data_IF_805517489541
#
_entry.id   IF_805517489541
#
_cell.length_a   1.000
_cell.length_b   1.000
_cell.length_c   1.000
_cell.angle_alpha   90.00
_cell.angle_beta   90.00
_cell.angle_gamma   90.00
#
_symmetry.space_group_name_H-M   'P 1'
#
loop_
_entity.id
_entity.type
_entity.pdbx_description
1 polymer ?
#
# COMPACT_ATOMS: atom_id res chain seq x y z
N UNK A 1 -11.42 26.95 -2.20
CA UNK A 1 -10.96 27.65 -1.16
C UNK A 1 -11.70 28.23 -0.41
N UNK A 2 -11.82 27.65 1.19
CA UNK A 2 -12.26 28.21 2.17
C UNK A 2 -11.91 29.84 2.52
N UNK A 3 -12.63 30.59 2.69
CA UNK A 3 -12.47 32.03 3.40
C UNK A 3 -13.15 32.36 4.60
N UNK A 4 -12.51 33.27 5.40
CA UNK A 4 -12.77 33.45 6.78
C UNK A 4 -13.75 34.45 6.71
N UNK A 5 -14.72 34.87 6.98
CA UNK A 5 -15.44 33.47 8.34
C UNK A 5 -15.61 32.48 7.48
N UNK A 6 -15.30 31.10 7.87
CA UNK A 6 -15.55 29.77 7.22
C UNK A 6 -17.46 29.82 7.60
N UNK A 7 -17.94 30.26 8.07
CA UNK A 7 -19.33 30.12 8.18
C UNK A 7 -19.97 30.74 7.37
N UNK A 8 -19.84 32.00 6.36
CA UNK A 8 -20.06 32.85 5.62
C UNK A 8 -19.94 31.93 4.26
N UNK A 9 -18.47 31.39 4.08
CA UNK A 9 -17.91 30.67 3.22
C UNK A 9 -18.75 29.67 2.98
N UNK A 10 -19.24 28.70 4.10
CA UNK A 10 -20.18 27.61 4.14
C UNK A 10 -21.62 27.78 3.41
N UNK A 11 -22.25 28.51 4.14
CA UNK A 11 -23.41 28.85 3.23
C UNK A 11 -23.55 29.36 1.37
N UNK A 12 -22.50 30.27 0.95
CA UNK A 12 -22.24 29.95 -0.39
C UNK A 12 -22.08 29.42 -1.21
N UNK A 13 -21.27 28.11 -0.28
CA UNK A 13 -20.99 26.48 -1.17
C UNK A 13 -22.31 25.80 -0.77
N UNK A 14 -22.91 25.58 -0.29
CA UNK A 14 -24.18 24.79 0.36
C UNK A 14 -25.11 25.91 -0.80
N UNK A 15 -25.08 26.91 -1.43
CA UNK A 15 -25.68 27.50 -2.92
C UNK A 15 -25.63 26.86 -3.76
N UNK A 16 -23.81 27.14 -4.06
CA UNK A 16 -23.33 26.32 -5.15
C UNK A 16 -23.56 24.84 -5.74
N UNK A 17 -23.79 24.32 -4.52
CA UNK A 17 -23.67 22.57 -4.62
C UNK A 17 -25.59 22.45 -4.99
N UNK A 18 -26.53 23.64 -4.46
CA UNK A 18 -27.77 23.41 -5.03
C UNK A 18 -27.84 23.92 -6.25
N UNK A 19 -27.11 24.75 -6.65
CA UNK A 19 -27.48 25.43 -8.05
C UNK A 19 -26.92 24.10 -9.34
N UNK A 20 -25.57 23.21 -9.28
CA UNK A 20 -24.82 22.30 -9.81
C UNK A 20 -24.84 21.47 -8.68
N UNK A 21 -25.67 20.68 -8.83
CA UNK A 21 -25.64 19.19 -7.93
C UNK A 21 -25.01 17.61 -8.67
N UNK A 22 -24.81 18.12 -10.06
CA UNK A 22 -24.20 16.93 -10.78
C UNK A 22 -22.80 17.37 -10.49
N UNK A 23 -22.20 18.32 -10.41
CA UNK A 23 -20.57 18.92 -9.88
C UNK A 23 -20.08 18.11 -9.05
N UNK A 24 -21.19 18.07 -7.63
CA UNK A 24 -20.66 17.25 -6.36
C UNK A 24 -21.34 16.18 -6.03
N UNK A 25 -21.96 15.37 -6.95
CA UNK A 25 -22.26 14.10 -6.26
C UNK A 25 -21.47 13.24 -6.61
N UNK A 26 -21.05 12.59 -5.09
CA UNK A 26 -19.60 11.68 -4.92
C UNK A 26 -18.65 12.01 -5.37
N UNK A 27 -18.13 13.16 -6.14
CA UNK A 27 -17.04 13.41 -5.78
C UNK A 27 -15.86 13.82 -4.62
N UNK A 28 -15.17 13.23 -4.57
CA UNK A 28 -13.86 13.09 -3.96
C UNK A 28 -13.07 15.04 -4.12
N UNK A 29 -13.26 15.72 -3.01
CA UNK A 29 -12.40 16.79 -3.33
C UNK A 29 -11.43 17.19 -2.26
N UNK A 30 -10.24 18.05 -2.72
CA UNK A 30 -9.10 18.81 -2.23
C UNK A 30 -9.31 19.61 -1.79
N UNK A 31 -9.23 20.09 -0.19
CA UNK A 31 -9.47 21.30 0.37
C UNK A 31 -7.88 22.27 0.27
N UNK A 32 -7.70 23.57 -0.54
CA UNK A 32 -6.40 24.24 -0.53
C UNK A 32 -7.04 25.22 1.18
N UNK A 33 -6.58 25.20 2.57
CA UNK A 33 -6.56 26.20 3.65
C UNK A 33 -5.41 27.18 3.43
N UNK A 34 -4.89 27.77 1.99
CA UNK A 34 -3.88 29.04 2.46
C UNK A 34 -4.35 29.64 3.27
N UNK A 35 -5.63 30.02 2.63
CA UNK A 35 -6.32 31.65 3.30
C UNK A 35 -6.76 31.00 4.73
N UNK A 36 -6.63 30.02 5.57
CA UNK A 36 -7.37 29.85 6.70
C UNK A 36 -6.47 29.69 7.85
N UNK A 37 -6.36 30.38 8.97
CA UNK A 37 -5.38 30.13 10.06
C UNK A 37 -5.20 28.70 10.95
N UNK A 38 -4.38 28.14 11.44
CA UNK A 38 -4.64 26.62 11.75
C UNK A 38 -5.03 27.00 13.33
N UNK A 39 -5.57 28.26 13.91
CA UNK A 39 -6.05 28.40 15.43
C UNK A 39 -7.26 28.64 15.04
N UNK A 40 -8.16 28.80 13.72
CA UNK A 40 -9.25 28.89 13.50
C UNK A 40 -10.59 27.64 14.07
N UNK A 41 -11.07 28.08 15.31
CA UNK A 41 -12.06 27.23 16.26
C UNK A 41 -12.84 26.32 14.84
N UNK A 42 -13.86 27.26 14.08
CA UNK A 42 -14.46 26.32 12.91
C UNK A 42 -13.69 25.14 12.23
N UNK A 43 -12.68 25.07 12.09
CA UNK A 43 -11.96 23.81 11.84
C UNK A 43 -12.25 22.58 11.64
N UNK A 44 -11.80 22.48 13.35
CA UNK A 44 -12.90 20.95 14.08
C UNK A 44 -14.07 20.48 13.31
N UNK A 45 -14.92 21.75 12.97
CA UNK A 45 -16.44 21.01 12.65
C UNK A 45 -16.51 20.64 11.27
N UNK A 46 -15.48 21.55 10.24
CA UNK A 46 -15.57 21.81 9.12
C UNK A 46 -15.41 20.55 8.48
N UNK A 47 -14.86 19.27 8.57
CA UNK A 47 -14.98 17.86 7.42
C UNK A 47 -16.37 17.33 8.23
N UNK A 48 -16.97 17.78 9.20
CA UNK A 48 -18.35 16.84 9.83
C UNK A 48 -19.17 17.83 8.59
N UNK A 49 -19.12 18.89 8.41
CA UNK A 49 -20.15 19.79 7.68
C UNK A 49 -20.09 19.48 5.70
N UNK A 50 -18.85 19.24 5.61
CA UNK A 50 -18.57 18.86 4.55
C UNK A 50 -19.32 17.51 3.70
N UNK A 51 -18.95 16.68 5.12
CA UNK A 51 -19.75 15.20 5.17
C UNK A 51 -20.94 15.19 4.56
N UNK A 52 -21.54 15.99 5.70
CA UNK A 52 -23.30 15.70 5.83
C UNK A 52 -23.51 16.76 4.47
N UNK A 53 -22.88 17.87 3.48
CA UNK A 53 -23.07 18.42 2.52
C UNK A 53 -23.48 17.42 1.07
N UNK A 54 -22.66 15.95 1.80
CA UNK A 54 -22.15 14.82 0.99
C UNK A 54 -20.77 14.89 -0.06
N UNK A 55 -19.68 15.99 0.82
CA UNK A 55 -18.65 16.23 -0.22
C UNK A 55 -17.41 15.09 0.49
N UNK A 56 -16.75 14.57 0.00
CA UNK A 56 -15.79 13.68 0.22
C UNK A 56 -14.09 14.78 0.61
N UNK A 57 -13.72 15.07 1.71
CA UNK A 57 -12.14 15.57 1.30
C UNK A 57 -11.72 14.30 1.88
N UNK A 58 -10.41 14.67 0.29
CA UNK A 58 -9.17 13.36 0.13
C UNK A 58 -7.97 13.93 0.36
N UNK A 59 -7.61 15.52 0.63
CA UNK A 59 -6.37 15.82 0.79
C UNK A 59 -6.69 17.10 1.13
N UNK A 60 -5.40 17.89 1.74
CA UNK A 60 -5.55 19.55 1.89
C UNK A 60 -4.27 19.23 0.99
N UNK A 61 -4.22 21.13 0.74
CA UNK A 61 -3.14 21.67 -0.27
C UNK A 61 -2.33 22.66 0.91
N UNK A 62 -0.98 22.60 0.88
CA UNK A 62 -0.02 23.37 0.92
C UNK A 62 0.17 22.73 2.52
N UNK A 63 0.87 23.95 3.00
CA UNK A 63 1.40 23.76 4.94
C UNK A 63 0.82 23.52 5.26
N UNK A 64 -0.63 23.54 5.25
CA UNK A 64 -1.29 23.15 5.85
C UNK A 64 -2.32 21.62 6.19
N UNK A 65 -1.62 20.85 5.21
CA UNK A 65 -1.68 19.45 5.65
C UNK A 65 -0.75 19.12 6.73
N UNK A 66 0.63 19.63 6.96
CA UNK A 66 1.13 19.21 8.43
C UNK A 66 0.22 19.87 9.42
N UNK A 67 -0.23 20.80 9.62
CA UNK A 67 -1.06 21.62 10.91
C UNK A 67 -1.50 20.73 12.02
N UNK A 68 -1.13 20.48 13.24
CA UNK A 68 -1.78 19.85 14.49
C UNK A 68 -2.72 19.68 14.49
N UNK A 69 -3.85 20.91 14.10
CA UNK A 69 -5.06 20.76 14.21
C UNK A 69 -6.19 19.85 13.09
N UNK A 70 -5.18 19.29 11.91
CA UNK A 70 -5.80 18.42 11.13
C UNK A 70 -5.59 16.98 11.42
N UNK A 71 -4.87 16.66 13.06
CA UNK A 71 -5.02 15.26 12.66
C UNK A 71 -5.94 14.31 13.13
N UNK A 72 -6.58 15.32 13.28
CA UNK A 72 -7.84 14.02 13.82
C UNK A 72 -8.90 14.14 12.46
N UNK A 73 -8.39 14.84 11.54
CA UNK A 73 -9.70 14.87 9.86
C UNK A 73 -9.09 13.62 9.69
N UNK A 74 -8.38 12.62 9.64
CA UNK A 74 -8.08 11.45 8.95
C UNK A 74 -7.75 11.32 7.21
N UNK A 75 -7.22 12.71 6.96
CA UNK A 75 -6.97 12.61 5.63
C UNK A 75 -5.82 12.19 5.13
N UNK A 76 -5.39 11.76 4.36
CA UNK A 76 -4.17 11.23 3.12
C UNK A 76 -3.61 12.99 2.67
N UNK A 77 -2.61 13.24 3.34
CA UNK A 77 -1.54 14.34 2.62
C UNK A 77 -1.16 14.08 1.20
N UNK A 78 -2.25 15.23 0.80
CA UNK A 78 -1.97 14.97 -0.93
C UNK A 78 -0.79 15.80 -1.15
N UNK A 79 0.25 15.21 -1.96
CA UNK A 79 1.71 16.29 -2.37
C UNK A 79 1.22 17.13 -3.01
N UNK A 80 1.45 18.95 -2.35
CA UNK A 80 1.82 19.33 -3.19
C UNK A 80 3.19 19.89 -3.83
N UNK A 81 3.07 19.67 -5.21
CA UNK A 81 4.34 19.65 -6.00
C UNK A 81 5.27 18.41 -5.57
N UNK A 82 4.97 17.55 -7.51
CA UNK A 82 5.62 16.50 -7.05
C UNK A 82 7.06 16.36 -6.75
N UNK A 83 7.62 16.20 -5.49
CA UNK A 83 9.10 16.10 -4.89
C UNK A 83 8.58 14.73 -4.05
N UNK A 84 9.87 14.25 -3.88
CA UNK A 84 10.06 13.32 -3.13
C UNK A 84 10.09 13.49 -1.39
N UNK A 85 9.19 12.31 -0.68
CA UNK A 85 9.24 12.51 1.04
C UNK A 85 10.61 12.63 1.27
N UNK A 86 11.18 13.47 2.14
CA UNK A 86 12.22 12.98 3.00
C UNK A 86 11.57 13.17 4.44
N UNK A 87 12.05 11.61 4.97
CA UNK A 87 11.56 11.50 6.05
C UNK A 87 12.57 12.76 7.67
N UNK A 88 11.66 13.52 7.83
CA UNK A 88 12.76 13.77 9.21
C UNK A 88 12.51 12.51 10.35
N UNK A 89 14.00 11.68 10.40
CA UNK A 89 14.73 10.86 11.17
C UNK A 89 14.01 11.91 13.01
N UNK A 90 13.17 11.06 13.41
CA UNK A 90 12.68 10.66 14.90
C UNK A 90 13.65 11.08 16.03
N UNK A 91 13.68 11.91 16.72
CA UNK A 91 14.24 11.50 18.13
C UNK A 91 13.20 11.83 19.34
N UNK A 92 13.08 10.38 20.06
CA UNK A 92 13.22 9.41 21.21
C UNK A 92 11.46 10.25 22.18
N UNK A 93 11.26 9.36 22.24
CA UNK A 93 10.18 8.97 23.87
C UNK A 93 9.98 7.02 23.62
N UNK A 94 10.81 6.54 24.73
CA UNK A 94 10.69 5.16 25.04
C UNK A 94 9.23 5.08 25.92
N UNK A 95 8.22 5.04 24.94
CA UNK A 95 7.33 3.87 25.69
C UNK A 95 6.94 2.86 24.70
N UNK A 96 7.15 1.74 25.20
CA UNK A 96 6.88 0.66 24.05
C UNK A 96 5.57 0.65 23.49
N UNK A 97 5.61 1.28 22.12
CA UNK A 97 4.96 1.51 21.03
C UNK A 97 4.64 -0.14 20.67
N UNK A 98 3.40 -0.75 21.08
CA UNK A 98 2.67 -1.92 20.28
C UNK A 98 2.88 -1.44 18.80
N UNK A 99 4.08 -1.40 18.27
CA UNK A 99 4.00 -1.48 16.88
C UNK A 99 2.77 -2.16 15.97
N UNK A 100 1.95 -0.94 15.29
CA UNK A 100 0.88 -2.17 15.07
C UNK A 100 1.37 -2.99 14.21
N UNK A 101 0.32 -4.03 15.03
CA UNK A 101 0.70 -5.48 14.30
C UNK A 101 0.54 -5.77 12.54
N UNK A 102 1.35 -5.34 11.96
CA UNK A 102 1.22 -5.77 10.45
C UNK A 102 0.62 -7.01 10.06
N UNK A 103 -0.66 -6.87 10.26
CA UNK A 103 -1.73 -7.53 9.89
C UNK A 103 -1.78 -8.46 9.13
N UNK A 104 -1.67 -9.69 8.87
CA UNK A 104 -1.70 -10.31 7.72
C UNK A 104 -3.02 -10.56 7.04
N UNK A 105 -3.07 -10.05 5.72
CA UNK A 105 -4.43 -10.49 5.28
C UNK A 105 -4.50 -11.77 4.51
N UNK A 106 -5.75 -12.74 4.81
CA UNK A 106 -5.81 -14.01 4.33
C UNK A 106 -7.09 -14.07 3.66
N UNK A 107 -5.84 -14.57 2.16
CA UNK A 107 -7.29 -14.65 0.83
C UNK A 107 -7.38 -15.74 0.84
N UNK A 108 -9.12 -16.44 1.02
CA UNK A 108 -9.12 -18.14 1.03
C UNK A 108 -9.87 -18.58 -0.30
N UNK A 109 -9.63 -17.79 -1.26
CA UNK A 109 -9.70 -17.86 -2.52
C UNK A 109 -8.96 -17.77 -4.18
N UNK A 110 -9.10 -18.33 -5.17
CA UNK A 110 -8.55 -18.13 -5.90
C UNK A 110 -8.43 -16.78 -6.79
N UNK A 111 -7.32 -15.92 -7.13
CA UNK A 111 -7.17 -14.37 -7.72
C UNK A 111 -7.13 -15.13 -9.31
N UNK A 112 -8.47 -14.71 -9.60
CA UNK A 112 -8.64 -14.76 -11.39
C UNK A 112 -8.13 -13.44 -12.04
N UNK A 113 -7.71 -13.43 -13.34
CA UNK A 113 -7.29 -12.93 -14.29
C UNK A 113 -8.52 -11.47 -14.18
N UNK A 114 -7.29 -10.12 -14.13
CA UNK A 114 -8.21 -8.61 -14.07
C UNK A 114 -8.15 -8.85 -12.59
N UNK A 115 -8.03 -9.32 -11.54
CA UNK A 115 -8.59 -8.83 -10.59
C UNK A 115 -6.84 -8.45 -10.05
N UNK A 116 -7.43 -7.44 -9.12
CA UNK A 116 -6.54 -6.68 -8.09
C UNK A 116 -6.81 -6.94 -6.65
N UNK A 117 -5.76 -6.92 -5.56
CA UNK A 117 -6.25 -7.41 -4.49
C UNK A 117 -4.65 -6.57 -3.49
N UNK A 118 -4.77 -5.85 -2.95
CA UNK A 118 -3.94 -4.53 -2.26
C UNK A 118 -4.11 -4.75 -0.58
N UNK A 119 -2.95 -5.07 0.07
CA UNK A 119 -2.92 -5.00 1.50
C UNK A 119 -1.43 -4.14 1.95
N UNK A 120 -1.87 -2.36 2.10
CA UNK A 120 -0.41 -1.78 2.36
C UNK A 120 -0.15 -2.10 3.83
N UNK A 121 -0.81 -2.21 4.88
CA UNK A 121 -0.59 -2.47 6.05
C UNK A 121 0.41 -3.69 6.68
N UNK A 122 0.63 -4.39 5.63
CA UNK A 122 1.43 -5.92 5.80
C UNK A 122 1.25 -6.75 4.95
N UNK A 123 1.09 -8.53 5.36
CA UNK A 123 1.74 -9.28 4.64
C UNK A 123 0.54 -9.85 4.11
N UNK A 124 0.26 -10.48 3.08
CA UNK A 124 -0.57 -11.28 2.37
C UNK A 124 -0.52 -12.65 2.02
N UNK A 125 -1.67 -13.22 2.22
CA UNK A 125 -1.32 -15.15 2.76
C UNK A 125 -2.85 -15.37 1.33
N UNK A 126 -2.25 -15.76 0.97
CA UNK A 126 -3.20 -16.31 -0.36
C UNK A 126 -3.34 -18.14 -0.23
N UNK A 127 -4.78 -18.50 -0.09
CA UNK A 127 -4.95 -20.04 0.00
C UNK A 127 -5.46 -20.67 -1.12
N UNK A 128 -4.77 -20.15 -2.28
CA UNK A 128 -5.26 -20.66 -3.49
C UNK A 128 -4.40 -20.31 -4.91
N UNK A 129 -4.80 -19.94 -6.01
CA UNK A 129 -3.69 -19.95 -7.19
C UNK A 129 -3.97 -18.40 -7.37
N UNK A 130 -2.94 -17.50 -8.13
CA UNK A 130 -2.53 -16.34 -8.73
C UNK A 130 -2.64 -16.47 -9.86
N UNK A 131 -3.86 -16.05 -10.94
CA UNK A 131 -3.83 -16.32 -12.43
C UNK A 131 -3.19 -15.40 -13.32
N UNK A 132 -2.77 -15.99 -14.46
CA UNK A 132 -2.38 -15.13 -15.53
C UNK A 132 -3.24 -13.32 -15.61
N UNK A 133 -2.46 -12.44 -15.43
CA UNK A 133 -2.94 -10.77 -15.43
C UNK A 133 -3.91 -10.74 -13.92
N UNK A 134 -3.66 -11.66 -13.12
CA UNK A 134 -4.22 -10.98 -11.18
C UNK A 134 -2.75 -10.55 -10.95
N UNK A 135 -3.17 -9.58 -9.75
CA UNK A 135 -2.52 -8.59 -9.22
C UNK A 135 -2.42 -8.67 -7.65
N UNK A 136 -1.32 -8.88 -7.17
CA UNK A 136 -1.07 -8.54 -5.68
C UNK A 136 -0.34 -7.43 -5.50
N UNK A 137 -0.78 -6.66 -4.30
CA UNK A 137 0.17 -5.54 -3.62
C UNK A 137 -0.07 -5.66 -2.38
N UNK A 138 1.16 -6.00 -1.45
CA UNK A 138 1.78 -6.11 0.18
C UNK A 138 2.70 -5.36 0.33
N UNK A 139 2.08 -4.50 1.70
CA UNK A 139 3.27 -4.01 1.87
C UNK A 139 4.07 -4.71 3.04
N UNK A 140 4.01 -5.90 3.17
CA UNK A 140 5.11 -6.69 3.69
C UNK A 140 5.33 -7.90 2.76
N UNK A 141 5.09 -9.19 2.90
CA UNK A 141 5.27 -10.15 1.62
C UNK A 141 4.48 -11.08 1.46
N UNK A 142 4.76 -11.65 0.31
CA UNK A 142 3.35 -12.48 -0.16
C UNK A 142 3.79 -13.57 0.10
N UNK A 143 2.51 -14.77 0.33
CA UNK A 143 2.70 -16.18 0.25
C UNK A 143 1.46 -16.86 -0.09
N UNK A 144 1.93 -17.43 -1.18
CA UNK A 144 1.23 -18.20 -2.28
C UNK A 144 1.10 -19.69 -1.61
N UNK A 145 -0.18 -20.20 -1.45
CA UNK A 145 -0.16 -21.30 -1.01
C UNK A 145 -0.78 -22.45 -2.42
N UNK A 146 -0.41 -22.03 -3.33
CA UNK A 146 -0.47 -22.59 -4.53
C UNK A 146 0.40 -21.97 -6.09
N UNK A 147 -0.16 -21.96 -7.11
CA UNK A 147 0.45 -21.38 -8.03
C UNK A 147 0.29 -19.69 -8.06
N UNK A 148 1.54 -18.89 -8.21
CA UNK A 148 1.77 -17.69 -8.34
C UNK A 148 2.24 -17.41 -10.47
N UNK A 149 1.02 -17.26 -10.62
CA UNK A 149 1.35 -16.90 -12.41
C UNK A 149 1.00 -15.64 -12.94
N UNK A 150 0.24 -14.46 -11.88
CA UNK A 150 0.19 -13.09 -12.08
C UNK A 150 1.22 -12.67 -11.64
N UNK A 151 1.10 -10.83 -11.08
CA UNK A 151 2.00 -9.91 -10.79
C UNK A 151 1.79 -9.98 -9.06
N UNK A 152 2.74 -9.97 -8.30
CA UNK A 152 2.98 -9.56 -7.22
C UNK A 152 4.04 -8.99 -6.51
N UNK A 153 3.60 -7.57 -6.06
CA UNK A 153 4.96 -6.66 -5.64
C UNK A 153 4.21 -6.72 -3.91
N UNK A 154 5.64 -6.58 -3.54
CA UNK A 154 5.67 -6.46 -2.27
C UNK A 154 6.53 -5.76 -1.40
N UNK A 155 6.51 -5.71 -0.69
CA UNK A 155 7.43 -4.62 0.37
C UNK A 155 6.93 -2.98 0.26
N UNK A 156 6.22 -2.67 0.22
CA UNK A 156 5.50 -1.51 0.35
C UNK A 156 6.58 0.02 1.18
N UNK A 157 6.68 0.84 1.26
CA UNK A 157 7.45 0.94 2.21
C UNK A 157 8.91 1.49 2.95
N UNK A 158 9.70 1.05 1.76
CA UNK A 158 11.09 0.44 1.95
C UNK A 158 11.04 -1.11 2.82
N UNK A 159 10.05 -1.57 2.50
CA UNK A 159 10.25 -2.98 2.78
C UNK A 159 11.01 -4.28 2.40
N UNK A 160 12.80 -3.52 2.07
CA UNK A 160 13.34 -4.49 1.63
C UNK A 160 13.65 -6.17 2.22
N UNK A 161 13.45 -6.46 3.76
CA UNK A 161 13.36 -7.71 3.52
C UNK A 161 12.06 -8.57 3.64
N UNK A 162 11.08 -7.94 2.73
CA UNK A 162 9.91 -8.73 2.40
C UNK A 162 10.44 -10.08 1.12
N UNK A 163 9.06 -10.72 1.06
CA UNK A 163 9.64 -11.96 0.63
C UNK A 163 8.22 -12.19 -0.56
N UNK A 164 8.70 -12.64 -1.86
CA UNK A 164 7.13 -13.65 -2.41
C UNK A 164 7.45 -14.98 -2.16
N UNK A 165 6.68 -15.97 -2.07
CA UNK A 165 6.80 -17.11 -1.37
C UNK A 165 6.11 -17.80 -2.20
N UNK A 166 5.83 -18.97 -2.87
CA UNK A 166 4.79 -19.80 -4.11
C UNK A 166 5.19 -21.14 -3.77
N UNK A 167 4.25 -22.00 -3.76
CA UNK A 167 4.55 -23.75 -4.07
C UNK A 167 4.75 -23.76 -5.66
N UNK A 168 4.25 -23.17 -6.48
CA UNK A 168 4.51 -23.62 -7.86
C UNK A 168 4.78 -21.90 -8.48
N UNK A 169 6.11 -21.22 -8.65
CA UNK A 169 6.63 -20.06 -9.04
C UNK A 169 6.57 -19.81 -10.30
N UNK A 170 5.40 -19.59 -11.39
CA UNK A 170 5.35 -18.79 -12.38
C UNK A 170 5.20 -17.64 -12.56
N UNK A 171 5.42 -16.50 -11.68
CA UNK A 171 4.76 -15.45 -11.65
C UNK A 171 5.51 -14.74 -12.79
N UNK A 172 4.37 -13.86 -13.67
CA UNK A 172 4.66 -13.19 -14.86
C UNK A 172 5.94 -11.89 -14.45
N UNK A 173 5.64 -11.14 -13.39
CA UNK A 173 6.61 -9.96 -12.54
C UNK A 173 6.30 -10.08 -10.82
N UNK A 174 7.46 -9.96 -10.52
CA UNK A 174 7.68 -9.91 -9.10
C UNK A 174 8.09 -8.67 -9.02
N UNK A 175 8.14 -7.75 -7.77
CA UNK A 175 8.41 -6.29 -7.11
C UNK A 175 8.39 -6.34 -5.94
N UNK A 176 9.48 -5.95 -5.51
CA UNK A 176 10.28 -5.71 -3.75
C UNK A 176 10.76 -4.60 -3.63
N UNK A 177 10.42 -3.94 -2.76
CA UNK A 177 10.72 -2.69 -2.73
C UNK A 177 11.06 -2.02 -4.02
N UNK A 178 10.23 -1.52 -4.89
CA UNK A 178 10.51 -1.10 -6.04
C UNK A 178 11.57 -1.86 -6.90
N UNK A 179 12.26 -2.56 -6.20
CA UNK A 179 13.05 -3.64 -7.53
C UNK A 179 12.19 -4.49 -8.18
N UNK A 180 12.49 -4.69 -9.54
CA UNK A 180 11.20 -5.75 -10.18
C UNK A 180 12.35 -6.99 -10.81
N UNK A 181 11.76 -8.55 -10.86
CA UNK A 181 11.58 -8.85 -12.30
C UNK A 181 11.15 -9.75 -12.78
N UNK A 182 10.96 -10.00 -13.78
CA UNK A 182 10.45 -11.24 -14.73
C UNK A 182 10.77 -12.37 -14.71
N UNK A 183 9.87 -13.56 -15.47
CA UNK A 183 9.64 -14.74 -15.10
C UNK A 183 11.13 -15.31 -16.06
N UNK A 184 11.48 -14.29 -17.36
CA UNK A 184 12.71 -14.63 -18.00
C UNK A 184 14.23 -14.49 -17.72
N UNK A 185 14.39 -13.86 -16.38
CA UNK A 185 15.27 -13.59 -15.41
C UNK A 185 15.49 -14.49 -14.27
N UNK A 186 14.74 -15.19 -14.18
CA UNK A 186 14.40 -16.40 -13.14
C UNK A 186 15.02 -17.66 -13.77
N UNK A 187 16.32 -18.90 -12.82
CA UNK A 187 17.11 -20.24 -13.37
C UNK A 187 15.58 -21.36 -13.29
N UNK A 188 15.54 -21.79 -14.81
CA UNK A 188 14.30 -22.20 -15.22
C UNK A 188 14.61 -23.29 -15.05
N UNK A 189 15.18 -23.75 -13.80
CA UNK A 189 15.06 -24.92 -12.67
C UNK A 189 14.39 -24.73 -11.82
N UNK A 190 13.81 -23.41 -11.18
CA UNK A 190 13.16 -22.52 -9.99
C UNK A 190 11.69 -22.03 -10.54
N UNK A 191 11.59 -22.76 -12.10
CA UNK A 191 10.02 -21.88 -12.69
C UNK A 191 8.90 -23.40 -12.40
N UNK A 192 8.31 -23.16 -11.76
CA UNK A 192 7.10 -23.90 -11.28
C UNK A 192 7.12 -24.53 -10.08
N UNK A 193 8.65 -24.73 -9.30
CA UNK A 193 8.44 -25.31 -8.27
C UNK A 193 8.44 -24.40 -6.71
N UNK A 194 8.49 -24.62 -6.02
CA UNK A 194 8.54 -24.42 -4.32
C UNK A 194 9.76 -23.58 -4.67
N UNK A 195 9.21 -22.06 -4.57
CA UNK A 195 10.47 -20.69 -4.52
C UNK A 195 9.71 -19.43 -3.77
N UNK A 196 11.07 -19.08 -3.16
CA UNK A 196 10.94 -17.47 -2.67
C UNK A 196 11.46 -16.54 -3.41
N UNK A 197 11.39 -15.48 -4.12
CA UNK A 197 11.91 -14.47 -4.63
C UNK A 197 12.02 -13.42 -3.23
N UNK A 198 13.56 -12.56 -2.78
CA UNK A 198 14.31 -12.13 -2.40
C UNK A 198 14.71 -11.12 -2.70
N UNK A 199 15.18 -9.77 -2.14
CA UNK A 199 16.08 -9.12 -2.67
C UNK A 199 17.04 -8.94 -1.77
N UNK A 200 18.41 -9.31 -2.97
CA UNK A 200 19.61 -9.04 -2.84
C UNK A 200 20.21 -8.36 -3.84
N UNK A 201 21.01 -7.26 -3.03
CA UNK A 201 22.06 -6.71 -4.00
C UNK A 201 21.49 -5.47 -4.79
N UNK A 202 19.73 -5.00 -4.46
CA UNK A 202 19.13 -4.30 -5.33
C UNK A 202 18.63 -5.17 -6.36
N UNK A 203 18.30 -6.38 -6.83
CA UNK A 203 17.99 -7.51 -7.69
C UNK A 203 17.23 -8.87 -6.85
N UNK A 204 16.18 -9.07 -7.72
CA UNK A 204 15.21 -9.65 -6.97
C UNK A 204 15.63 -11.47 -7.24
N UNK A 205 16.32 -11.81 -6.80
CA UNK A 205 16.84 -13.19 -6.69
C UNK A 205 15.72 -14.40 -6.43
N UNK A 206 15.52 -15.37 -7.17
CA UNK A 206 14.34 -16.43 -6.63
C UNK A 206 15.59 -17.60 -6.37
N UNK A 207 15.01 -18.04 -5.22
CA UNK A 207 15.81 -19.21 -4.51
C UNK A 207 14.71 -20.62 -4.08
N UNK A 208 15.43 -21.57 -3.84
CA UNK A 208 14.50 -22.94 -3.73
C UNK A 208 13.90 -22.55 -2.06
N UNK A 209 13.26 -23.05 -1.86
CA UNK A 209 12.63 -23.38 -0.48
C UNK A 209 13.25 -24.34 -0.43
N UNK A 210 14.22 -24.61 1.18
CA UNK A 210 14.67 -25.38 2.10
C UNK A 210 13.66 -26.54 2.45
N UNK A 211 14.15 -27.99 1.94
CA UNK A 211 13.58 -29.32 2.25
C UNK A 211 14.23 -29.59 3.14
N UNK A 212 13.39 -30.82 3.95
CA UNK A 212 14.24 -30.98 4.99
C UNK A 212 14.90 -32.63 4.76
N UNK A 213 14.82 -32.79 3.50
CA UNK A 213 16.19 -34.31 2.78
C UNK A 213 16.78 -33.86 3.28
N UNK A 214 17.29 -34.35 4.60
CA UNK A 214 18.67 -34.56 5.47
C UNK A 214 19.82 -35.44 3.85
N UNK A 215 20.51 -34.57 3.89
CA UNK A 215 21.23 -35.08 2.82
C UNK A 215 22.36 -36.87 3.29
N UNK A 216 21.91 -37.42 3.28
CA UNK A 216 22.47 -38.99 3.63
C UNK A 216 23.29 -39.05 2.34
N UNK A 217 24.31 -38.94 2.72
CA UNK A 217 25.68 -39.04 1.42
C UNK A 217 25.42 -40.45 1.43
N UNK A 218 25.12 -41.08 0.31
CA UNK A 218 25.67 -42.13 -0.28
C UNK A 218 27.24 -42.39 -0.50
N UNK A 219 27.98 -43.28 0.21
CA UNK A 219 29.38 -43.39 0.52
C UNK A 219 29.65 -43.97 -0.68
N UNK A 220 30.08 -43.51 -1.84
CA UNK A 220 30.72 -44.14 -2.73
C UNK A 220 31.27 -45.77 -2.68
N UNK A 221 30.16 -46.89 -3.24
CA UNK A 221 31.41 -48.51 -3.53
C UNK A 221 32.24 -47.71 -4.50
N UNK A 222 33.53 -47.88 -4.03
CA UNK A 222 34.30 -48.32 -5.44
C UNK A 222 35.09 -49.38 -4.16
N UNK A 223 35.22 -50.67 -5.28
CA UNK A 223 36.36 -51.50 -5.42
C UNK A 223 36.53 -51.89 -4.36
#
# INVERSE_FOLDING_TARGET
>A
MPENPIDLWLSALEHEIETAPHLFRGRAVILDLSEVKENTPELTALPKRLRDMGLFITGVEGQAAYWPSLKEWNIPIAPSNGGQLIPLESELSETAEVQPKKTALIIEETIRSGQLFQHAEGDVIIMGNVSWGAEIIAGGSIIVYGALRGRAIAGLEGASDARVIAQQFEAELIAIDGYYSVLENFPANLIGQPAQAKLINKRVELLGIPSTKSTASSKSSKK
#
